data_IF_179905423636
#
_entry.id   IF_179905423636
#
_cell.length_a   1.000
_cell.length_b   1.000
_cell.length_c   1.000
_cell.angle_alpha   90.00
_cell.angle_beta   90.00
_cell.angle_gamma   90.00
#
_symmetry.space_group_name_H-M   'P 1'
#
loop_
_entity.id
_entity.type
_entity.pdbx_description
1 polymer ?
#
# COMPACT_ATOMS: atom_id res chain seq x y z
N UNK A 1 -26.37 16.08 16.29
CA UNK A 1 -27.65 15.50 16.38
C UNK A 1 -27.79 14.31 17.02
N UNK A 2 -28.43 14.04 17.61
CA UNK A 2 -28.50 12.42 18.41
C UNK A 2 -29.05 11.50 17.78
N UNK A 3 -28.32 10.45 18.28
CA UNK A 3 -28.47 8.94 17.57
C UNK A 3 -29.86 8.87 17.14
N UNK A 4 -30.17 8.51 16.10
CA UNK A 4 -31.71 8.15 16.20
C UNK A 4 -31.68 6.38 16.15
N UNK A 5 -30.97 5.84 16.18
CA UNK A 5 -31.11 4.55 15.85
C UNK A 5 -30.97 3.94 17.06
N UNK A 6 -31.67 2.86 16.90
CA UNK A 6 -31.91 1.72 18.45
C UNK A 6 -30.78 0.81 18.46
N UNK A 7 -30.44 0.12 19.23
CA UNK A 7 -28.99 -0.36 19.90
C UNK A 7 -29.27 -1.38 18.28
N UNK A 8 -30.50 -2.37 17.93
CA UNK A 8 -30.43 -3.60 17.49
C UNK A 8 -30.50 -3.20 15.77
N UNK A 9 -31.21 -1.50 15.39
CA UNK A 9 -30.90 -0.93 13.94
C UNK A 9 -29.34 -0.70 13.64
N UNK A 10 -28.66 -0.09 14.56
CA UNK A 10 -27.26 0.08 14.91
C UNK A 10 -26.15 -1.56 14.35
N UNK A 11 -26.26 -2.68 14.95
CA UNK A 11 -26.38 -3.68 15.04
C UNK A 11 -26.21 -4.04 13.40
N UNK A 12 -27.16 -3.92 12.55
CA UNK A 12 -27.49 -4.85 11.51
C UNK A 12 -27.20 -3.62 10.80
N UNK A 13 -26.95 -2.40 10.78
CA UNK A 13 -26.11 -1.54 10.39
C UNK A 13 -24.47 -2.01 9.95
N UNK A 14 -24.09 -2.06 11.15
CA UNK A 14 -23.04 -2.62 11.34
C UNK A 14 -22.13 -3.87 10.52
N UNK A 15 -23.57 -4.79 10.96
CA UNK A 15 -23.14 -6.40 10.32
C UNK A 15 -23.13 -6.30 8.59
N UNK A 16 -23.90 -4.90 8.41
CA UNK A 16 -23.85 -5.02 6.93
C UNK A 16 -22.61 -4.18 5.94
N UNK A 17 -21.51 -3.24 6.87
CA UNK A 17 -20.83 -2.91 6.59
C UNK A 17 -19.46 -4.04 5.74
N UNK A 18 -19.19 -4.02 4.47
CA UNK A 18 -18.13 -4.94 3.87
C UNK A 18 -16.54 -4.36 4.37
N UNK A 19 -15.83 -5.38 4.36
CA UNK A 19 -14.73 -5.06 5.20
C UNK A 19 -13.52 -5.33 3.28
N UNK A 20 -13.63 -5.86 2.29
CA UNK A 20 -13.50 -5.52 1.01
C UNK A 20 -14.57 -5.71 -0.09
N UNK A 21 -14.37 -5.19 -0.88
CA UNK A 21 -15.19 -5.00 -2.22
C UNK A 21 -15.67 -3.64 -1.86
N UNK A 22 -15.50 -3.04 -1.42
CA UNK A 22 -16.67 -1.48 -1.14
C UNK A 22 -16.61 -0.75 -2.60
N UNK A 23 -17.49 0.09 -1.99
CA UNK A 23 -18.12 1.05 -3.43
C UNK A 23 -16.59 1.63 -3.72
N UNK A 24 -15.82 2.24 -3.11
CA UNK A 24 -14.53 3.25 -3.42
C UNK A 24 -13.48 2.54 -4.17
N UNK A 25 -13.04 1.02 -3.72
CA UNK A 25 -12.47 0.29 -4.17
C UNK A 25 -12.10 -0.21 -5.74
N UNK A 26 -13.42 -1.06 -5.64
CA UNK A 26 -14.26 -1.11 -7.33
C UNK A 26 -14.41 0.00 -7.97
N UNK A 27 -14.97 0.95 -7.45
CA UNK A 27 -14.75 2.33 -8.80
C UNK A 27 -13.40 2.52 -8.83
N UNK A 28 -12.55 2.47 -8.34
CA UNK A 28 -11.24 2.83 -8.35
C UNK A 28 -10.04 1.86 -8.93
N UNK A 29 -10.53 0.48 -8.50
CA UNK A 29 -10.03 -0.60 -9.53
C UNK A 29 -10.81 -0.76 -10.91
N UNK A 30 -11.65 -0.54 -11.24
CA UNK A 30 -12.30 -0.16 -12.74
C UNK A 30 -11.50 0.84 -13.38
N UNK A 31 -10.97 1.96 -13.06
CA UNK A 31 -10.89 3.15 -13.34
C UNK A 31 -9.15 2.81 -14.11
N UNK A 32 -8.59 2.43 -13.25
CA UNK A 32 -7.34 1.87 -12.53
C UNK A 32 -7.33 0.88 -14.28
N UNK A 33 -7.94 -0.18 -14.47
CA UNK A 33 -8.07 -0.96 -15.63
C UNK A 33 -8.54 -0.70 -16.61
N UNK A 34 -9.73 0.38 -16.36
CA UNK A 34 -10.22 1.27 -18.17
C UNK A 34 -8.54 1.53 -18.43
N UNK A 35 -7.67 2.87 -17.69
CA UNK A 35 -6.12 2.85 -18.09
C UNK A 35 -5.30 2.20 -18.34
N UNK A 36 -5.53 0.66 -18.64
CA UNK A 36 -4.23 -0.17 -18.59
C UNK A 36 -3.78 -0.60 -17.56
N UNK A 37 -3.76 -0.35 -16.19
CA UNK A 37 -3.23 -0.77 -15.54
C UNK A 37 -3.38 -2.60 -14.95
N UNK A 38 -2.75 -3.45 -14.68
CA UNK A 38 -2.55 -4.20 -14.36
C UNK A 38 -2.25 -4.49 -13.03
N UNK A 39 -3.37 -5.58 -11.92
CA UNK A 39 -2.63 -5.13 -10.21
C UNK A 39 -3.71 -6.73 -9.67
N UNK A 40 -3.05 -6.73 -8.68
CA UNK A 40 -3.41 -7.96 -7.68
C UNK A 40 -4.25 -7.33 -6.99
N UNK A 41 -5.27 -8.06 -6.10
CA UNK A 41 -6.37 -7.17 -4.91
C UNK A 41 -6.10 -8.33 -4.09
N UNK A 42 -6.07 -7.93 -2.83
CA UNK A 42 -6.43 -8.10 -1.55
C UNK A 42 -5.05 -9.41 -1.27
N UNK A 43 -4.24 -8.71 -1.48
CA UNK A 43 -3.25 -10.08 -1.47
C UNK A 43 -2.35 -10.07 0.45
N UNK A 44 -2.75 -11.12 0.58
CA UNK A 44 -2.63 -11.34 2.03
C UNK A 44 -1.47 -11.62 2.49
N UNK A 45 0.05 -11.86 1.38
CA UNK A 45 0.88 -11.94 1.82
C UNK A 45 1.70 -10.80 2.33
N UNK A 46 1.30 -9.68 1.58
CA UNK A 46 2.12 -8.35 1.87
C UNK A 46 1.14 -7.64 3.49
N UNK A 47 1.98 -6.93 4.14
CA UNK A 47 1.60 -6.26 5.37
C UNK A 47 0.38 -5.74 5.09
N UNK A 48 -0.83 -5.62 5.99
CA UNK A 48 -2.08 -5.04 5.95
C UNK A 48 -2.75 -5.11 4.63
N UNK A 49 -2.90 -6.03 4.06
CA UNK A 49 -3.51 -6.66 2.43
C UNK A 49 -4.19 -5.80 1.79
N UNK A 50 -2.92 -5.13 0.97
CA UNK A 50 -3.11 -4.19 0.14
C UNK A 50 -4.47 -3.93 -0.75
N UNK A 51 -5.33 -2.76 -0.58
CA UNK A 51 -6.41 -3.41 -1.66
C UNK A 51 -6.10 -3.59 -3.47
N UNK A 52 -4.81 -2.91 -3.51
CA UNK A 52 -4.75 -2.84 -4.75
C UNK A 52 -3.13 -3.01 -5.10
N UNK A 53 -2.14 -3.54 -5.61
CA UNK A 53 -0.87 -4.19 -5.73
C UNK A 53 -0.67 -4.10 -7.28
N UNK A 54 0.36 -3.04 -7.80
CA UNK A 54 0.60 -3.09 -8.53
C UNK A 54 2.35 -3.15 -9.24
N UNK A 55 2.25 -4.32 -9.06
CA UNK A 55 3.75 -5.17 -9.17
C UNK A 55 4.63 -4.68 -9.70
N UNK A 56 4.50 -4.46 -11.62
CA UNK A 56 5.23 -3.62 -11.94
C UNK A 56 5.93 -1.76 -11.64
N UNK A 57 4.95 -1.38 -10.89
CA UNK A 57 5.23 -0.05 -10.26
C UNK A 57 5.89 -0.32 -8.88
N UNK A 58 6.21 -1.82 -8.28
CA UNK A 58 6.22 -1.62 -6.79
C UNK A 58 5.53 -1.25 -5.76
N UNK A 59 3.97 -0.49 -6.34
CA UNK A 59 3.47 -0.09 -5.90
C UNK A 59 1.82 -0.62 -4.67
N UNK A 60 1.93 -0.26 -3.51
CA UNK A 60 0.49 -0.86 -3.05
C UNK A 60 -0.63 0.22 -2.88
N UNK A 61 -1.53 0.13 -2.55
CA UNK A 61 -2.26 1.48 -2.69
C UNK A 61 -3.44 0.92 -1.60
N UNK A 62 -3.81 1.33 -0.92
CA UNK A 62 -4.88 1.12 0.36
C UNK A 62 -6.11 2.04 0.00
N UNK A 63 -7.41 1.57 0.19
CA UNK A 63 -8.51 3.18 0.45
C UNK A 63 -9.28 2.86 1.04
N UNK A 64 -8.52 3.74 2.22
CA UNK A 64 -9.48 3.94 3.64
C UNK A 64 -10.24 4.56 3.63
N UNK A 65 -11.52 4.23 4.13
CA UNK A 65 -12.89 4.88 4.74
C UNK A 65 -12.32 5.70 5.83
N UNK A 66 -13.04 7.21 5.38
CA UNK A 66 -12.51 8.11 6.17
C UNK A 66 -12.85 8.02 7.83
N UNK A 67 -14.00 7.68 8.20
CA UNK A 67 -14.59 7.69 9.59
C UNK A 67 -13.54 6.40 10.36
N UNK A 68 -13.46 5.13 9.69
CA UNK A 68 -13.06 3.90 10.30
C UNK A 68 -11.17 3.82 10.56
N UNK A 69 -10.84 5.10 9.80
CA UNK A 69 -9.03 5.70 9.59
C UNK A 69 -9.01 6.87 10.22
N UNK A 70 -10.02 7.78 10.75
CA UNK A 70 -9.66 8.71 11.31
C UNK A 70 -9.12 9.85 10.23
N UNK A 71 -9.80 10.32 9.07
CA UNK A 71 -9.06 10.94 8.25
C UNK A 71 -9.63 12.65 8.36
N UNK A 72 -8.39 13.52 8.88
CA UNK A 72 -8.43 14.48 9.84
C UNK A 72 -8.86 15.55 8.81
N UNK A 73 -9.50 16.53 9.35
CA UNK A 73 -10.23 17.45 8.24
C UNK A 73 -11.20 17.48 7.46
N UNK A 74 -11.95 15.90 7.51
CA UNK A 74 -13.02 15.25 6.35
C UNK A 74 -14.17 15.47 6.90
N UNK A 75 -15.28 16.31 6.39
CA UNK A 75 -16.38 16.91 7.06
C UNK A 75 -16.91 14.40 7.13
N UNK A 76 -16.69 13.87 6.18
CA UNK A 76 -17.38 12.11 6.70
C UNK A 76 -16.97 11.94 8.14
N UNK A 77 -15.47 12.23 8.85
CA UNK A 77 -14.79 11.82 10.04
C UNK A 77 -15.81 13.08 11.10
N UNK A 78 -17.08 12.78 11.57
CA UNK A 78 -17.21 13.03 12.76
C UNK A 78 -17.60 11.62 14.20
N UNK A 79 -16.82 12.32 15.01
CA UNK A 79 -16.87 11.32 16.30
C UNK A 79 -17.86 11.16 17.04
N UNK A 80 -18.51 10.10 17.10
CA UNK A 80 -19.85 9.74 17.69
C UNK A 80 -19.97 10.27 18.99
N UNK A 81 -20.77 10.77 19.54
CA UNK A 81 -20.97 11.36 21.19
C UNK A 81 -21.54 9.94 21.98
N UNK A 82 -21.87 8.88 21.31
CA UNK A 82 -21.73 7.80 22.50
C UNK A 82 -20.85 6.90 22.49
N UNK A 83 -20.25 6.64 22.78
CA UNK A 83 -19.24 5.29 23.58
C UNK A 83 -18.23 6.02 22.80
N UNK A 84 -17.67 7.25 23.13
CA UNK A 84 -16.52 8.32 22.67
C UNK A 84 -15.43 7.19 22.69
N UNK A 85 -15.18 6.77 23.99
CA UNK A 85 -13.81 6.32 24.35
C UNK A 85 -13.58 4.72 23.24
N UNK A 86 -14.40 4.18 23.17
CA UNK A 86 -14.62 3.09 22.69
C UNK A 86 -14.12 3.23 20.97
N UNK A 87 -14.69 4.17 20.47
CA UNK A 87 -14.34 4.86 19.03
C UNK A 87 -13.19 5.50 19.06
N UNK A 88 -12.56 6.10 20.13
CA UNK A 88 -11.33 6.52 19.84
C UNK A 88 -10.15 6.08 20.06
N UNK A 89 -10.40 4.52 21.13
CA UNK A 89 -9.54 3.66 21.17
C UNK A 89 -9.26 2.65 20.09
N UNK A 90 -10.77 2.42 19.10
CA UNK A 90 -11.07 1.13 17.73
C UNK A 90 -10.20 2.66 16.80
N UNK A 91 -10.77 3.71 16.63
CA UNK A 91 -9.59 4.75 15.63
C UNK A 91 -8.26 4.70 15.62
N UNK A 92 -7.59 4.74 16.95
CA UNK A 92 -6.41 4.99 17.16
C UNK A 92 -5.59 3.84 17.06
N UNK A 93 -6.21 2.52 17.71
CA UNK A 93 -5.47 1.50 16.72
C UNK A 93 -5.88 0.94 15.96
N UNK A 94 -6.57 1.43 14.28
CA UNK A 94 -6.84 1.45 13.08
C UNK A 94 -5.19 2.34 12.44
N UNK A 95 -5.53 3.69 13.19
CA UNK A 95 -3.91 4.31 12.79
C UNK A 95 -2.90 3.48 12.78
N UNK A 96 -2.68 3.10 13.97
CA UNK A 96 -1.22 2.35 14.62
C UNK A 96 -1.05 1.32 13.40
N UNK A 97 -1.94 0.32 13.14
CA UNK A 97 -1.82 -0.53 12.79
C UNK A 97 -1.51 -0.60 10.61
N UNK A 98 -2.20 0.83 10.46
CA UNK A 98 -2.02 1.48 9.25
C UNK A 98 -0.64 1.54 8.84
N UNK A 99 -0.31 2.70 9.78
CA UNK A 99 1.29 2.93 10.26
C UNK A 99 2.37 2.00 10.08
N UNK A 100 1.82 1.07 11.15
CA UNK A 100 2.90 -0.15 11.04
C UNK A 100 2.98 -1.23 9.79
N UNK A 101 1.66 -0.88 8.94
CA UNK A 101 1.97 -1.78 7.65
C UNK A 101 2.42 -0.91 6.80
N UNK A 102 2.31 0.29 6.66
CA UNK A 102 2.90 1.48 5.56
C UNK A 102 4.51 1.17 6.10
N UNK A 103 5.15 1.23 7.12
CA UNK A 103 6.37 0.97 7.79
C UNK A 103 7.33 -0.11 6.99
N UNK A 104 6.10 -1.19 7.21
CA UNK A 104 6.67 -3.07 6.66
C UNK A 104 6.83 -2.73 5.49
N UNK A 105 5.96 -2.11 4.23
CA UNK A 105 5.94 -2.33 3.15
C UNK A 105 7.17 -1.22 2.32
N UNK A 106 7.26 -0.16 2.95
CA UNK A 106 8.13 0.85 2.70
C UNK A 106 9.72 0.02 2.72
N UNK A 107 9.75 -0.82 4.11
CA UNK A 107 11.34 -1.22 4.94
C UNK A 107 11.29 -2.96 3.15
N UNK A 108 10.52 -3.43 2.53
CA UNK A 108 10.24 -3.99 2.34
C UNK A 108 10.46 -3.66 0.48
N UNK A 109 10.51 -2.26 0.40
CA UNK A 109 11.07 -1.42 -1.13
C UNK A 109 9.50 -1.50 -1.94
N UNK A 110 8.58 -1.49 -1.47
CA UNK A 110 7.35 -1.14 -1.86
C UNK A 110 6.58 0.53 -1.95
N UNK A 111 6.87 0.97 -2.39
CA UNK A 111 5.80 2.55 -2.31
C UNK A 111 3.83 2.28 -1.57
N UNK A 112 3.71 3.26 -0.96
CA UNK A 112 2.73 3.15 -0.30
C UNK A 112 1.45 4.25 -0.44
N UNK A 113 0.46 4.05 -1.58
CA UNK A 113 -0.62 5.76 -2.20
C UNK A 113 -1.71 4.90 -0.70
N UNK A 114 -1.93 5.86 -0.20
CA UNK A 114 -3.15 5.78 0.78
C UNK A 114 -4.26 6.43 -0.03
N UNK A 115 -5.42 6.49 -0.03
CA UNK A 115 -6.76 6.85 -0.90
C UNK A 115 -8.01 7.07 0.07
N UNK A 116 -8.23 8.03 0.49
CA UNK A 116 -9.06 8.24 1.30
C UNK A 116 -10.65 8.22 0.68
N UNK A 117 -11.84 7.76 0.71
CA UNK A 117 -13.19 7.14 0.04
C UNK A 117 -13.96 9.29 -0.38
N UNK A 118 -13.53 10.13 0.43
CA UNK A 118 -14.01 11.72 0.35
C UNK A 118 -13.09 11.78 -1.01
N UNK A 119 -11.78 11.36 -1.08
CA UNK A 119 -11.16 11.88 -2.71
C UNK A 119 -11.67 11.09 -3.82
N UNK A 120 -12.48 9.77 -3.82
CA UNK A 120 -13.46 9.22 -4.63
C UNK A 120 -15.00 9.55 -5.12
N UNK A 121 -15.33 10.48 -5.15
CA UNK A 121 -16.36 11.86 -5.23
C UNK A 121 -16.01 12.03 -6.29
N UNK A 122 -17.62 12.40 -6.76
CA UNK A 122 -17.29 12.76 -8.07
C UNK A 122 -16.87 13.76 -8.54
N UNK A 123 -16.69 14.46 -7.98
CA UNK A 123 -15.97 15.95 -7.93
C UNK A 123 -14.78 15.91 -8.11
N UNK A 124 -13.94 15.86 -7.52
CA UNK A 124 -12.63 15.02 -7.48
C UNK A 124 -11.67 13.60 -8.02
N UNK A 125 -13.22 13.01 -7.87
CA UNK A 125 -11.85 11.73 -9.01
C UNK A 125 -11.08 11.42 -9.89
N UNK A 126 -10.94 12.56 -10.97
CA UNK A 126 -10.13 12.76 -12.09
C UNK A 126 -8.71 13.12 -11.66
N UNK A 127 -8.88 14.03 -10.70
CA UNK A 127 -7.81 14.29 -10.15
C UNK A 127 -7.21 14.01 -9.00
N UNK A 128 -7.75 12.81 -8.46
CA UNK A 128 -7.12 11.84 -7.34
C UNK A 128 -7.02 11.09 -8.26
N UNK A 129 -7.24 10.53 -9.49
CA UNK A 129 -6.69 9.66 -11.03
C UNK A 129 -5.21 10.13 -11.10
N UNK A 130 -5.52 11.41 -11.96
CA UNK A 130 -4.09 11.62 -12.21
C UNK A 130 -2.96 11.55 -11.42
N UNK A 131 -3.28 12.39 -9.76
CA UNK A 131 -2.19 12.25 -9.01
C UNK A 131 -1.77 10.46 -8.68
N UNK A 132 -2.63 9.65 -8.55
CA UNK A 132 -2.37 8.45 -8.68
C UNK A 132 -1.03 8.06 -10.01
N UNK A 133 -1.53 8.41 -11.00
CA UNK A 133 -1.04 8.22 -12.09
C UNK A 133 0.91 8.59 -12.07
N UNK A 134 0.76 9.86 -11.80
CA UNK A 134 2.04 10.17 -11.40
C UNK A 134 2.75 9.79 -10.61
N UNK A 135 2.62 9.70 -9.40
CA UNK A 135 3.10 9.03 -8.27
C UNK A 135 3.37 7.39 -9.11
N UNK A 136 2.75 6.63 -9.51
CA UNK A 136 3.06 5.34 -10.24
C UNK A 136 4.23 5.59 -11.23
N UNK A 137 4.14 6.77 -12.26
CA UNK A 137 5.47 6.23 -13.29
C UNK A 137 6.36 7.14 -12.81
N UNK A 138 6.32 7.92 -11.40
CA UNK A 138 7.66 8.09 -10.90
C UNK A 138 8.42 6.90 -9.92
N UNK A 139 7.40 6.28 -9.59
CA UNK A 139 7.92 4.90 -8.89
C UNK A 139 8.00 3.80 -9.58
N UNK A 140 8.30 4.03 -10.78
CA UNK A 140 7.95 2.80 -11.68
C UNK A 140 10.00 3.26 -12.31
N UNK A 141 10.19 4.49 -12.69
CA UNK A 141 11.33 5.29 -12.81
C UNK A 141 11.84 5.07 -11.98
N UNK A 142 11.93 5.24 -11.07
CA UNK A 142 12.99 5.08 -9.46
C UNK A 142 13.14 3.50 -9.10
N UNK A 143 12.43 2.52 -9.58
CA UNK A 143 12.18 1.19 -9.09
C UNK A 143 13.34 0.34 -10.38
N UNK A 144 12.86 1.11 -11.42
CA UNK A 144 13.75 0.62 -12.50
C UNK A 144 15.31 0.97 -12.62
N UNK A 145 15.33 2.09 -12.25
CA UNK A 145 16.79 2.70 -11.73
C UNK A 145 17.98 1.85 -10.62
N UNK A 146 16.82 1.44 -9.18
CA UNK A 146 17.47 0.64 -8.56
C UNK A 146 17.67 -0.57 -8.87
N UNK A 147 16.47 -1.29 -9.51
CA UNK A 147 16.79 -2.67 -10.40
C UNK A 147 18.20 -2.73 -11.00
N UNK A 148 18.39 -1.53 -12.17
CA UNK A 148 19.30 -1.67 -13.05
C UNK A 148 20.63 -1.46 -12.20
N UNK A 149 20.77 -0.95 -11.15
CA UNK A 149 22.07 -0.72 -9.96
C UNK A 149 22.77 -1.84 -9.00
N UNK A 150 21.64 -2.61 -8.84
CA UNK A 150 21.09 -4.15 -8.00
C UNK A 150 21.88 -5.01 -9.33
N UNK A 151 21.49 -4.85 -10.49
CA UNK A 151 22.14 -6.10 -11.18
C UNK A 151 23.24 -5.40 -11.14
N UNK A 152 23.88 -4.48 -11.48
CA UNK A 152 25.22 -4.02 -12.34
C UNK A 152 26.17 -4.51 -10.49
N UNK A 153 25.67 -4.20 -9.42
CA UNK A 153 26.42 -4.81 -8.26
C UNK A 153 26.64 -6.07 -8.01
N UNK A 154 25.53 -6.98 -8.09
CA UNK A 154 25.46 -8.09 -8.55
C UNK A 154 26.42 -8.69 -9.59
N UNK A 155 26.94 -8.14 -10.84
CA UNK A 155 27.63 -8.16 -11.91
C UNK A 155 29.04 -8.90 -11.62
N UNK A 156 29.40 -7.21 -10.94
CA UNK A 156 30.35 -6.64 -9.68
C UNK A 156 31.18 -7.74 -9.17
N UNK A 157 30.00 -8.38 -8.42
CA UNK A 157 30.57 -9.12 -7.13
C UNK A 157 30.55 -10.25 -7.66
N UNK A 158 30.08 -11.06 -8.59
CA UNK A 158 30.05 -12.12 -9.29
C UNK A 158 31.49 -12.34 -9.97
N UNK A 159 32.05 -11.47 -10.88
CA UNK A 159 33.33 -10.93 -11.37
C UNK A 159 34.25 -11.25 -10.18
N UNK A 160 34.50 -10.08 -9.44
CA UNK A 160 35.33 -10.36 -7.90
C UNK A 160 35.56 -11.78 -7.61
N UNK A 161 34.42 -12.15 -7.29
CA UNK A 161 34.04 -13.81 -7.01
C UNK A 161 35.00 -14.63 -7.37
N UNK A 162 35.08 -14.53 -9.41
CA UNK A 162 35.45 -15.37 -10.07
C UNK A 162 37.29 -15.21 -9.93
N UNK A 163 37.27 -13.89 -10.02
CA UNK A 163 39.26 -13.12 -9.93
C UNK A 163 39.88 -13.93 -8.46
N UNK A 164 39.16 -13.86 -7.24
CA UNK A 164 39.11 -14.22 -5.54
C UNK A 164 39.67 -16.01 -6.58
N UNK A 165 39.10 -16.33 -7.31
CA UNK A 165 38.80 -17.77 -7.04
C UNK A 165 40.51 -18.54 -7.92
N UNK A 166 40.33 -17.61 -8.88
CA UNK A 166 41.28 -18.14 -9.72
C UNK A 166 42.90 -17.42 -9.51
N UNK A 167 43.12 -16.71 -8.26
CA UNK A 167 43.95 -15.93 -7.53
C UNK A 167 44.47 -17.38 -6.71
N UNK A 168 43.30 -17.70 -5.90
CA UNK A 168 43.39 -18.70 -5.25
C UNK A 168 44.12 -20.32 -5.33
N UNK A 169 43.35 -20.71 -6.66
CA UNK A 169 43.67 -21.75 -8.01
C UNK A 169 45.34 -21.41 -8.48
N UNK A 170 46.01 -20.26 -8.42
CA UNK A 170 47.30 -20.19 -9.07
C UNK A 170 48.16 -20.45 -7.89
N UNK A 171 47.82 -19.69 -6.69
CA UNK A 171 48.39 -19.86 -5.25
C UNK A 171 48.53 -21.67 -5.09
N UNK A 172 47.94 -22.37 -5.31
CA UNK A 172 47.58 -23.67 -4.77
C UNK A 172 48.38 -24.38 -5.61
N UNK A 173 48.19 -23.90 -6.64
CA UNK A 173 49.30 -24.43 -8.36
C UNK A 173 51.00 -24.36 -7.94
N UNK A 174 51.33 -23.06 -7.21
CA UNK A 174 52.72 -22.63 -7.07
C UNK A 174 52.98 -23.53 -6.13
N UNK A 175 52.41 -23.96 -4.95
CA UNK A 175 52.57 -24.66 -3.92
C UNK A 175 52.74 -25.88 -3.92
N UNK A 176 52.26 -26.63 -4.89
CA UNK A 176 52.25 -27.84 -4.99
C UNK A 176 53.35 -28.24 -6.02
N UNK A 177 53.81 -27.56 -6.70
CA UNK A 177 55.44 -27.90 -7.44
C UNK A 177 56.84 -27.46 -6.65
#
# INVERSE_FOLDING_TARGET
MPDRMTPQQRHDCMSHIRSRNTKPEVLLRKELHRLGYRYRINVRRLPGTPDIVLAKYRTCIFVNGCFWHGHQGCSKFVMPKTNESFWADKIRNNRERDLKNTMMLEAADWKVITIWECQLKKDVFEDTVSSIRRQLDDNRSSYAEYMADRQKRREEWRLEMKRRKQEEFELLSELTK
#
